data_IF_091270197977
#
_entry.id   IF_091270197977
#
_cell.length_a   1.000
_cell.length_b   1.000
_cell.length_c   1.000
_cell.angle_alpha   90.00
_cell.angle_beta   90.00
_cell.angle_gamma   90.00
#
_symmetry.space_group_name_H-M   'P 1'
#
loop_
_entity.id
_entity.type
_entity.pdbx_description
1 polymer ?
#
# COMPACT_ATOMS: atom_id res chain seq x y z
N UNK A 1 10.95 11.16 36.59
CA UNK A 1 9.86 11.17 35.57
C UNK A 1 8.83 10.18 35.61
N UNK A 2 7.79 10.35 36.02
CA UNK A 2 6.56 9.05 35.98
C UNK A 2 6.21 9.34 34.54
N UNK A 3 6.61 7.51 33.85
CA UNK A 3 6.29 7.88 32.81
C UNK A 3 4.57 7.02 33.10
N UNK A 4 4.23 7.73 31.85
CA UNK A 4 2.87 6.86 31.73
C UNK A 4 2.49 6.19 30.05
N UNK A 5 2.41 5.18 30.27
CA UNK A 5 1.90 4.04 29.40
C UNK A 5 0.80 4.13 28.85
N UNK A 6 0.41 4.45 27.69
CA UNK A 6 -1.13 4.03 26.51
C UNK A 6 -1.53 3.23 25.76
N UNK A 7 -2.10 2.01 25.97
CA UNK A 7 -2.79 1.10 24.14
C UNK A 7 -2.99 2.23 23.55
N UNK A 8 -2.45 1.86 22.18
CA UNK A 8 -2.42 2.48 21.07
C UNK A 8 -2.80 1.62 20.01
N UNK A 9 -1.97 0.82 19.48
CA UNK A 9 -2.40 0.02 18.46
C UNK A 9 -2.76 -1.35 18.51
N UNK A 10 -3.85 -1.74 18.48
CA UNK A 10 -4.54 -3.24 18.28
C UNK A 10 -3.27 -4.19 17.54
N UNK A 11 -3.28 -5.67 17.98
CA UNK A 11 -3.33 -6.33 17.19
C UNK A 11 -3.32 -6.80 15.63
N UNK A 12 -4.65 -6.34 15.37
CA UNK A 12 -4.57 -6.09 13.59
C UNK A 12 -3.94 -5.69 13.29
N UNK A 13 -4.32 -4.23 13.71
CA UNK A 13 -3.56 -3.09 13.25
C UNK A 13 -1.87 -3.11 12.84
N UNK A 14 -1.33 -4.07 13.82
CA UNK A 14 0.11 -4.22 13.87
C UNK A 14 0.69 -5.21 12.96
N UNK A 15 -0.38 -6.28 13.17
CA UNK A 15 -0.44 -7.26 11.47
C UNK A 15 -0.27 -6.62 10.50
N UNK A 16 -1.37 -5.67 10.22
CA UNK A 16 -1.85 -5.25 8.83
C UNK A 16 -0.78 -4.89 8.40
N UNK A 17 0.10 -3.82 9.41
CA UNK A 17 1.33 -3.16 9.28
C UNK A 17 2.51 -3.99 8.78
N UNK A 18 2.54 -4.77 9.86
CA UNK A 18 4.17 -5.85 8.98
C UNK A 18 3.68 -6.68 7.92
N UNK A 19 2.38 -7.30 7.91
CA UNK A 19 2.15 -7.81 6.88
C UNK A 19 2.37 -7.22 5.46
N UNK A 20 1.55 -5.51 5.21
CA UNK A 20 2.21 -5.23 4.56
C UNK A 20 3.43 -4.72 3.66
N UNK A 21 4.27 -4.22 5.03
CA UNK A 21 5.97 -4.05 4.95
C UNK A 21 6.60 -5.39 4.11
N UNK A 22 6.20 -6.50 4.37
CA UNK A 22 6.55 -7.93 3.26
C UNK A 22 6.52 -7.59 2.50
N UNK A 23 5.16 -7.59 1.85
CA UNK A 23 4.19 -8.01 0.83
C UNK A 23 5.09 -6.60 -0.20
N UNK A 24 5.07 -5.36 0.47
CA UNK A 24 5.58 -4.09 -0.69
C UNK A 24 6.92 -4.24 -0.76
N UNK A 25 8.04 -4.90 -0.27
CA UNK A 25 9.23 -4.94 0.18
C UNK A 25 9.16 -6.20 -0.85
N UNK A 26 8.65 -7.23 -1.38
CA UNK A 26 8.62 -8.61 -1.80
C UNK A 26 7.88 -7.20 -3.33
N UNK A 27 7.02 -7.03 -3.49
CA UNK A 27 6.54 -6.38 -4.65
C UNK A 27 7.53 -5.75 -5.51
N UNK A 28 8.09 -4.89 -4.33
CA UNK A 28 9.07 -3.38 -5.02
C UNK A 28 10.32 -4.60 -5.75
N UNK A 29 10.99 -5.21 -5.18
CA UNK A 29 11.95 -6.67 -5.46
C UNK A 29 11.50 -7.08 -6.72
N UNK A 30 10.40 -7.88 -6.74
CA UNK A 30 10.24 -8.63 -7.90
C UNK A 30 9.82 -7.74 -9.51
N UNK A 31 9.20 -6.30 -8.73
CA UNK A 31 8.63 -5.48 -10.01
C UNK A 31 9.81 -4.76 -10.45
N UNK A 32 10.73 -4.42 -9.67
CA UNK A 32 12.15 -3.89 -10.36
C UNK A 32 13.05 -5.13 -11.18
N UNK A 33 12.92 -6.58 -10.71
CA UNK A 33 13.49 -7.49 -12.18
C UNK A 33 12.46 -6.97 -12.99
N UNK A 34 11.31 -7.33 -12.67
CA UNK A 34 9.84 -6.86 -13.90
C UNK A 34 10.43 -6.38 -15.08
N UNK A 35 9.82 -4.76 -14.40
CA UNK A 35 10.75 -3.91 -15.30
C UNK A 35 12.19 -3.36 -15.69
N UNK A 36 13.00 -4.33 -15.56
CA UNK A 36 14.43 -4.46 -16.09
C UNK A 36 14.33 -5.80 -16.84
N UNK A 37 13.51 -6.56 -17.25
CA UNK A 37 13.78 -7.56 -17.55
C UNK A 37 13.94 -7.75 -18.64
N UNK A 38 13.87 -7.04 -19.94
CA UNK A 38 14.37 -7.12 -21.34
C UNK A 38 16.32 -6.61 -21.08
N UNK A 39 16.62 -5.62 -20.25
CA UNK A 39 17.83 -5.30 -20.15
C UNK A 39 18.31 -6.33 -19.41
N UNK A 40 17.95 -7.30 -18.67
CA UNK A 40 18.75 -8.55 -17.81
C UNK A 40 18.83 -9.71 -19.06
N UNK A 41 18.14 -9.66 -20.14
CA UNK A 41 17.87 -10.68 -20.91
C UNK A 41 16.95 -11.71 -20.41
N UNK A 42 15.74 -11.85 -19.81
CA UNK A 42 15.09 -12.55 -18.87
C UNK A 42 14.08 -13.49 -20.10
N UNK A 43 14.64 -14.29 -20.35
CA UNK A 43 13.24 -15.13 -21.56
C UNK A 43 11.90 -15.43 -20.96
N UNK A 44 11.33 -15.09 -22.00
CA UNK A 44 9.68 -15.25 -21.66
C UNK A 44 9.00 -15.79 -20.69
N UNK A 45 9.70 -17.06 -20.49
CA UNK A 45 9.19 -18.35 -19.21
C UNK A 45 10.15 -17.37 -17.68
N UNK A 46 10.80 -17.04 -17.97
CA UNK A 46 11.44 -16.33 -16.79
C UNK A 46 10.29 -15.09 -16.84
N UNK A 47 9.65 -14.20 -17.30
CA UNK A 47 9.06 -12.92 -17.07
C UNK A 47 7.63 -13.86 -16.90
N UNK A 48 6.95 -14.84 -17.08
CA UNK A 48 5.89 -15.53 -16.70
C UNK A 48 6.32 -15.74 -14.70
N UNK A 49 7.22 -16.27 -14.34
CA UNK A 49 7.66 -17.11 -13.43
C UNK A 49 7.89 -15.53 -12.79
N UNK A 50 8.40 -14.51 -12.73
CA UNK A 50 8.25 -13.08 -12.50
C UNK A 50 6.70 -12.52 -11.92
N UNK A 51 6.40 -12.09 -12.90
CA UNK A 51 4.99 -11.87 -13.03
C UNK A 51 3.92 -12.30 -12.55
N UNK A 52 3.88 -13.84 -12.10
CA UNK A 52 3.34 -14.56 -11.68
C UNK A 52 3.72 -14.61 -10.01
N UNK A 53 4.43 -14.28 -9.23
CA UNK A 53 4.81 -14.57 -8.07
C UNK A 53 4.78 -12.97 -7.74
N UNK A 54 5.24 -11.97 -8.43
CA UNK A 54 4.78 -10.90 -8.57
C UNK A 54 2.82 -10.36 -7.86
N UNK A 55 2.26 -11.42 -8.68
CA UNK A 55 0.91 -11.63 -8.50
C UNK A 55 0.71 -12.27 -7.68
N UNK A 56 1.37 -13.07 -7.12
CA UNK A 56 0.48 -13.98 -5.41
C UNK A 56 0.80 -13.26 -4.34
N UNK A 57 2.05 -12.44 -4.49
CA UNK A 57 2.35 -11.46 -3.47
C UNK A 57 1.54 -10.23 -3.49
N UNK A 58 1.13 -9.37 -4.86
CA UNK A 58 -0.39 -8.98 -4.69
C UNK A 58 -1.49 -9.29 -4.64
N UNK A 59 -1.46 -10.63 -4.54
CA UNK A 59 -2.98 -10.91 -3.83
C UNK A 59 -3.11 -10.90 -2.33
N UNK A 60 -1.70 -11.43 -1.71
CA UNK A 60 -1.82 -11.53 -0.30
C UNK A 60 -1.86 -10.05 0.34
N UNK A 61 -1.54 -8.97 -0.45
CA UNK A 61 -1.46 -7.73 -0.50
C UNK A 61 -2.84 -6.74 -0.55
N UNK A 62 -3.05 -7.43 -1.69
CA UNK A 62 -4.69 -6.50 -1.94
C UNK A 62 -5.52 -7.38 -0.74
N UNK A 63 -5.88 -8.38 0.11
CA UNK A 63 -6.22 -8.69 0.86
C UNK A 63 -6.46 -8.26 2.20
N UNK A 64 -4.82 -7.67 2.35
CA UNK A 64 -4.66 -7.48 3.39
C UNK A 64 -4.91 -5.71 3.66
N UNK A 65 -5.02 -5.57 2.28
CA UNK A 65 -5.83 -4.04 2.40
C UNK A 65 -7.31 -3.90 2.76
N UNK A 66 -7.78 -4.67 2.48
CA UNK A 66 -9.33 -4.93 2.30
C UNK A 66 -9.87 -5.66 3.88
N UNK A 67 -8.98 -6.14 4.64
CA UNK A 67 -8.96 -6.29 5.73
C UNK A 67 -8.48 -4.81 6.66
N UNK A 68 -7.70 -4.13 6.04
CA UNK A 68 -7.55 -2.56 6.65
C UNK A 68 -8.89 -1.84 6.49
N UNK A 69 -9.29 -2.05 5.34
CA UNK A 69 -10.36 -1.03 4.56
C UNK A 69 -11.56 -1.67 5.99
N UNK A 70 -11.93 -2.57 6.21
CA UNK A 70 -12.84 -3.05 7.24
C UNK A 70 -12.64 -2.66 8.61
N UNK A 71 -11.32 -2.75 9.20
CA UNK A 71 -10.47 -2.22 9.94
C UNK A 71 -11.01 -1.31 10.64
N UNK A 72 -11.04 -0.43 9.29
CA UNK A 72 -11.39 1.50 9.63
C UNK A 72 -12.76 1.44 10.37
N UNK A 73 -13.60 0.74 10.02
CA UNK A 73 -15.02 0.39 10.77
C UNK A 73 -15.15 -0.19 12.06
N UNK A 74 -14.57 -1.16 12.38
CA UNK A 74 -14.68 -2.30 13.62
C UNK A 74 -13.79 -1.81 14.43
N UNK A 75 -12.55 -1.57 14.41
CA UNK A 75 -11.31 -1.58 14.89
C UNK A 75 -11.61 -0.85 16.08
N UNK A 76 -10.35 -1.01 16.72
CA UNK A 76 -9.83 0.11 18.18
C UNK A 76 -9.91 1.80 18.03
N UNK A 77 -9.89 2.29 18.89
CA UNK A 77 -10.34 3.48 18.88
C UNK A 77 -9.33 4.65 17.66
N UNK A 78 -7.96 4.21 17.62
CA UNK A 78 -7.13 4.84 16.63
C UNK A 78 -6.77 4.06 15.71
N UNK A 79 -7.29 2.97 15.09
CA UNK A 79 -7.76 2.34 13.88
C UNK A 79 -8.50 2.76 13.11
N UNK A 80 -9.59 3.31 13.37
CA UNK A 80 -10.72 4.11 12.78
C UNK A 80 -10.71 4.88 12.13
N UNK A 81 -11.89 5.15 10.72
CA UNK A 81 -11.58 5.97 9.56
C UNK A 81 -11.34 7.08 10.48
N UNK A 82 -12.26 7.56 11.22
CA UNK A 82 -12.49 9.23 11.93
C UNK A 82 -11.06 9.90 12.78
N UNK A 83 -10.31 9.00 13.30
CA UNK A 83 -9.06 8.66 13.84
C UNK A 83 -7.70 9.01 12.87
N UNK A 84 -8.01 8.26 11.49
CA UNK A 84 -6.69 8.40 10.28
C UNK A 84 -7.11 9.43 9.17
N UNK A 85 -8.40 9.61 9.23
CA UNK A 85 -8.68 10.73 7.91
C UNK A 85 -8.66 11.77 8.20
N UNK A 86 -7.67 13.03 7.24
CA UNK A 86 -7.33 14.02 7.90
C UNK A 86 -8.55 15.31 7.79
N UNK A 87 -9.73 14.76 8.32
CA UNK A 87 -11.07 15.67 8.79
C UNK A 87 -12.40 15.47 9.65
N UNK A 88 -12.71 16.35 10.36
CA UNK A 88 -13.46 16.50 11.15
C UNK A 88 -13.51 17.54 12.40
N UNK A 89 -14.61 17.23 13.29
CA UNK A 89 -14.46 18.91 13.84
C UNK A 89 -13.09 19.06 14.81
N UNK A 90 -12.36 20.01 14.70
CA UNK A 90 -11.32 20.23 15.51
C UNK A 90 -9.93 19.80 14.57
N UNK A 91 -10.26 19.24 13.47
CA UNK A 91 -9.01 18.94 13.23
C UNK A 91 -7.79 20.15 12.40
N UNK A 92 -8.62 21.41 11.95
CA UNK A 92 -7.83 22.34 11.70
C UNK A 92 -7.75 23.16 12.87
N UNK A 93 -7.63 23.33 13.86
CA UNK A 93 -6.99 23.78 15.33
C UNK A 93 -5.80 22.96 15.38
N UNK A 94 -5.87 22.05 15.58
CA UNK A 94 -5.25 20.61 15.85
C UNK A 94 -3.79 20.44 14.98
N UNK A 95 -4.43 20.67 13.78
CA UNK A 95 -3.42 20.74 12.40
C UNK A 95 -2.31 21.78 12.78
N UNK A 96 -2.95 23.50 12.98
CA UNK A 96 -2.31 24.58 12.62
C UNK A 96 -1.65 24.89 14.51
N UNK A 97 -1.99 23.75 15.35
CA UNK A 97 -1.48 24.08 16.62
C UNK A 97 -0.11 22.82 16.47
N UNK A 98 -0.14 21.34 15.77
CA UNK A 98 0.79 20.71 15.83
C UNK A 98 2.06 21.94 14.54
N UNK A 99 1.57 22.85 13.95
CA UNK A 99 2.53 23.40 12.72
C UNK A 99 3.34 24.63 13.49
N UNK A 100 2.61 24.96 14.42
CA UNK A 100 2.81 25.87 15.33
C UNK A 100 3.84 25.60 16.56
N UNK A 101 3.28 24.16 17.19
CA UNK A 101 4.48 23.60 17.82
C UNK A 101 5.99 23.21 17.16
N UNK A 102 5.52 22.69 15.83
CA UNK A 102 6.98 22.31 15.12
C UNK A 102 7.61 23.47 14.90
N UNK A 103 7.45 24.86 13.99
CA UNK A 103 7.79 26.37 14.10
C UNK A 103 8.60 26.46 15.32
N UNK A 104 8.06 26.47 16.22
CA UNK A 104 8.69 26.72 17.92
C UNK A 104 9.35 25.84 18.20
N UNK A 105 9.93 24.78 17.97
CA UNK A 105 11.10 23.27 17.76
C UNK A 105 10.30 22.44 19.36
N UNK A 106 9.08 22.98 19.66
CA UNK A 106 8.03 22.11 20.96
C UNK A 106 7.51 20.73 20.26
N UNK A 107 7.63 19.62 21.20
CA UNK A 107 7.10 18.05 21.10
C UNK A 107 5.97 18.29 21.69
N UNK A 108 4.70 18.24 20.66
CA UNK A 108 3.61 17.65 21.05
C UNK A 108 3.08 16.32 20.65
N UNK A 109 2.72 15.44 21.83
CA UNK A 109 2.74 14.04 22.10
C UNK A 109 1.56 13.91 21.57
N UNK A 110 0.58 12.73 20.65
CA UNK A 110 -0.20 12.07 20.27
C UNK A 110 -0.32 10.74 20.48
N UNK A 111 -1.34 10.19 21.03
CA UNK A 111 -1.44 8.52 21.23
C UNK A 111 -1.54 7.90 20.08
N UNK A 112 -2.50 8.69 19.02
CA UNK A 112 -2.82 8.11 17.79
C UNK A 112 -1.88 8.93 16.86
N UNK A 113 -2.64 9.15 15.87
CA UNK A 113 -1.39 9.99 14.59
C UNK A 113 -1.51 11.12 14.88
N UNK A 114 -0.15 11.87 14.86
CA UNK A 114 -0.66 13.33 14.78
C UNK A 114 -1.33 13.44 13.63
N UNK A 115 -1.77 15.08 13.51
CA UNK A 115 -2.58 15.77 12.57
C UNK A 115 -1.82 15.33 11.10
N UNK A 116 -0.53 15.96 11.44
CA UNK A 116 0.65 15.56 9.76
C UNK A 116 0.46 14.21 9.57
N UNK A 117 0.67 13.21 10.64
CA UNK A 117 0.59 11.78 10.54
C UNK A 117 -0.96 11.31 9.49
N UNK A 118 -1.74 11.89 10.47
CA UNK A 118 -3.44 11.59 9.33
C UNK A 118 -3.27 11.78 7.81
N UNK A 119 -2.49 13.25 7.51
CA UNK A 119 -2.67 13.53 5.90
C UNK A 119 -1.92 12.11 5.26
N UNK A 120 -0.36 11.79 6.10
CA UNK A 120 1.05 11.13 5.69
C UNK A 120 -0.23 9.49 5.26
N UNK A 121 -0.43 9.35 6.23
CA UNK A 121 -1.23 7.99 6.54
C UNK A 121 -2.23 7.78 5.65
N UNK A 122 -3.51 8.72 5.02
CA UNK A 122 -4.15 9.00 4.28
C UNK A 122 -4.08 8.49 3.02
N UNK A 123 -2.92 9.39 2.61
CA UNK A 123 -2.16 9.96 1.37
C UNK A 123 -1.41 8.45 1.13
N UNK A 124 -0.79 7.70 1.59
CA UNK A 124 -0.01 6.57 1.42
C UNK A 124 -1.04 5.66 1.60
N UNK A 125 -1.91 5.34 2.01
CA UNK A 125 -3.09 4.01 1.98
C UNK A 125 -3.57 4.09 0.81
N UNK A 126 -4.08 5.18 0.43
CA UNK A 126 -4.90 5.77 -0.87
C UNK A 126 -4.04 5.30 -2.03
N UNK A 127 -2.37 5.33 -2.16
CA UNK A 127 -1.63 5.23 -2.90
C UNK A 127 -1.64 3.89 -3.29
N UNK A 128 -1.59 3.22 -1.85
CA UNK A 128 -1.17 1.49 -2.11
C UNK A 128 -2.70 0.92 -2.73
N UNK A 129 -4.17 1.57 -2.28
CA UNK A 129 -5.13 1.11 -2.51
C UNK A 129 -5.11 1.32 -4.42
N UNK A 130 -4.80 2.09 -5.02
CA UNK A 130 -4.77 2.57 -6.25
C UNK A 130 -3.81 1.67 -7.32
N UNK A 131 -2.57 1.53 -6.43
CA UNK A 131 -1.75 0.55 -6.71
C UNK A 131 -2.07 -1.21 -6.62
N UNK A 132 -2.27 -1.73 -5.80
CA UNK A 132 -3.39 -2.88 -6.08
C UNK A 132 -4.22 -2.91 -7.49
N UNK A 133 -5.13 -1.91 -7.19
CA UNK A 133 -6.58 -2.28 -7.86
C UNK A 133 -5.60 -1.74 -9.29
N UNK A 134 -4.85 -1.44 -10.09
CA UNK A 134 -4.36 -1.27 -11.22
C UNK A 134 -3.32 -2.88 -11.22
N UNK A 135 -2.92 -3.80 -10.59
CA UNK A 135 -1.83 -4.56 -10.17
C UNK A 135 -3.39 -5.54 -10.99
N UNK A 136 -4.43 -5.78 -9.82
CA UNK A 136 -5.50 -6.42 -10.27
C UNK A 136 -5.77 -6.54 -11.65
N UNK A 137 -6.02 -5.29 -12.15
CA UNK A 137 -6.02 -5.54 -14.17
C UNK A 137 -4.94 -6.07 -14.90
N UNK A 138 -3.67 -5.53 -14.48
CA UNK A 138 -2.84 -6.46 -14.85
C UNK A 138 -2.32 -7.48 -14.47
N UNK A 139 -2.80 -8.27 -13.90
CA UNK A 139 -2.91 -9.66 -13.45
C UNK A 139 -3.79 -10.77 -14.60
N UNK A 140 -4.93 -9.66 -15.01
CA UNK A 140 -5.98 -10.27 -15.67
C UNK A 140 -5.37 -10.39 -17.04
N UNK A 141 -4.77 -8.72 -17.33
CA UNK A 141 -4.42 -8.85 -18.87
C UNK A 141 -2.93 -9.60 -19.40
N UNK A 142 -2.52 -9.27 -18.50
CA UNK A 142 -0.55 -9.57 -18.42
C UNK A 142 -0.82 -11.55 -18.67
N UNK A 143 -1.14 -12.24 -17.77
CA UNK A 143 -1.33 -13.59 -16.89
C UNK A 143 -3.12 -14.49 -17.34
N UNK A 144 -3.66 -13.57 -17.73
CA UNK A 144 -5.02 -14.15 -17.25
C UNK A 144 -5.35 -14.45 -16.06
N UNK A 145 -5.17 -13.72 -15.13
CA UNK A 145 -5.24 -14.73 -13.78
C UNK A 145 -6.39 -13.79 -13.23
N UNK A 146 -7.20 -14.21 -12.34
CA UNK A 146 -8.53 -13.47 -11.64
C UNK A 146 -7.87 -12.20 -11.09
N UNK A 147 -8.77 -11.10 -10.84
CA UNK A 147 -10.57 -11.53 -11.35
C UNK A 147 -11.03 -11.34 -12.52
N UNK A 148 -9.94 -10.62 -13.15
CA UNK A 148 -10.35 -10.51 -14.79
C UNK A 148 -10.44 -11.57 -15.61
N UNK A 149 -8.94 -12.46 -15.79
CA UNK A 149 -9.05 -13.02 -16.08
C UNK A 149 -9.08 -13.98 -17.44
N UNK A 150 -9.97 -14.62 -16.77
CA UNK A 150 -11.24 -15.67 -17.34
C UNK A 150 -11.84 -14.42 -18.65
N UNK A 151 -12.48 -13.63 -18.10
CA UNK A 151 -13.02 -12.78 -18.92
C UNK A 151 -12.19 -12.13 -19.85
N UNK A 152 -10.95 -11.47 -20.08
CA UNK A 152 -10.29 -11.06 -20.92
C UNK A 152 -9.49 -12.25 -21.79
N UNK A 153 -9.32 -13.46 -21.51
CA UNK A 153 -8.70 -14.55 -22.14
C UNK A 153 -10.23 -14.65 -23.27
N UNK A 154 -11.72 -14.94 -22.80
CA UNK A 154 -12.98 -15.08 -23.14
C UNK A 154 -12.86 -14.36 -24.82
N UNK A 155 -12.50 -12.99 -24.62
CA UNK A 155 -12.12 -11.92 -25.69
C UNK A 155 -11.38 -11.98 -26.09
N UNK A 156 -9.80 -12.61 -26.11
CA UNK A 156 -9.28 -12.55 -27.12
C UNK A 156 -8.29 -13.66 -27.62
N UNK A 157 -9.25 -14.88 -27.27
CA UNK A 157 -9.39 -16.40 -28.00
C UNK A 157 -9.16 -16.27 -29.30
N UNK A 158 -8.24 -17.13 -29.90
CA UNK A 158 -8.48 -17.23 -31.36
C UNK A 158 -9.75 -18.02 -32.22
N UNK A 159 -10.16 -18.29 -32.59
CA UNK A 159 -11.49 -18.91 -33.06
C UNK A 159 -10.91 -20.54 -33.37
N UNK A 160 -11.79 -21.15 -32.51
CA UNK A 160 -11.53 -22.96 -32.14
C UNK A 160 -10.64 -22.94 -31.49
N UNK A 161 -10.30 -21.93 -29.97
CA UNK A 161 -9.21 -22.04 -28.85
C UNK A 161 -10.19 -21.94 -27.78
N UNK A 162 -9.98 -22.59 -27.04
CA UNK A 162 -11.09 -22.62 -25.79
C UNK A 162 -10.00 -21.22 -24.57
N UNK A 163 -10.73 -20.55 -24.34
CA UNK A 163 -10.31 -19.92 -23.43
C UNK A 163 -9.37 -19.64 -22.34
N UNK A 164 -9.45 -21.36 -21.72
CA UNK A 164 -8.91 -21.90 -20.84
C UNK A 164 -7.00 -22.32 -21.11
N UNK A 165 -7.60 -22.10 -22.28
CA UNK A 165 -5.39 -22.50 -23.49
C UNK A 165 -5.46 -21.53 -23.66
N UNK A 166 -5.74 -19.69 -23.25
CA UNK A 166 -5.05 -18.80 -23.87
C UNK A 166 -3.46 -18.70 -22.68
N UNK A 167 -2.39 -18.26 -23.28
CA UNK A 167 -1.74 -18.49 -22.46
C UNK A 167 -0.77 -16.61 -22.36
N UNK A 168 0.14 -15.99 -21.85
CA UNK A 168 1.19 -15.00 -22.10
C UNK A 168 1.80 -15.91 -22.95
N UNK A 169 2.54 -14.68 -23.98
CA UNK A 169 3.37 -14.96 -24.67
C UNK A 169 3.26 -16.10 -25.71
N UNK A 170 1.83 -16.70 -26.06
CA UNK A 170 1.22 -17.41 -26.68
C UNK A 170 0.88 -17.10 -27.84
N UNK A 171 1.36 -16.29 -29.19
CA UNK A 171 0.39 -15.42 -30.12
C UNK A 171 -0.64 -16.63 -30.95
N UNK A 172 0.14 -17.93 -31.02
CA UNK A 172 -1.19 -18.74 -31.54
C UNK A 172 -2.80 -18.79 -30.82
N UNK A 173 -2.75 -18.80 -29.54
CA UNK A 173 -3.79 -18.85 -28.77
C UNK A 173 -4.71 -17.79 -28.70
N UNK A 174 -4.39 -16.44 -29.31
CA UNK A 174 -4.90 -15.68 -29.58
C UNK A 174 -5.48 -14.76 -30.95
N UNK A 175 -6.53 -14.01 -30.72
CA UNK A 175 -7.37 -13.28 -32.02
C UNK A 175 -6.02 -12.17 -31.73
N UNK A 176 -5.29 -11.62 -33.31
CA UNK A 176 -4.01 -10.81 -33.37
C UNK A 176 -4.84 -9.12 -33.24
N UNK A 177 -6.15 -9.18 -33.47
CA UNK A 177 -7.14 -7.79 -33.57
C UNK A 177 -7.65 -7.59 -32.25
N UNK A 178 -7.95 -8.91 -31.26
CA UNK A 178 -8.66 -8.64 -30.45
C UNK A 178 -7.60 -8.62 -28.93
N UNK A 179 -6.57 -9.13 -29.24
CA UNK A 179 -5.50 -8.75 -28.36
C UNK A 179 -4.59 -7.84 -28.71
N UNK A 180 -4.78 -6.65 -29.85
CA UNK A 180 -4.24 -5.74 -29.53
C UNK A 180 -4.85 -4.38 -29.39
N UNK A 181 -6.59 -4.67 -29.72
CA UNK A 181 -7.15 -3.92 -29.04
C UNK A 181 -6.77 -3.78 -27.39
N UNK A 182 -6.91 -5.15 -26.54
CA UNK A 182 -6.68 -5.19 -25.54
C UNK A 182 -5.44 -4.80 -24.73
N UNK A 183 -4.79 -4.95 -25.61
CA UNK A 183 -2.89 -3.92 -25.15
C UNK A 183 -3.66 -2.90 -25.13
N UNK A 184 -4.07 -2.05 -26.34
CA UNK A 184 -4.15 -0.89 -26.17
C UNK A 184 -5.07 0.14 -24.92
N UNK A 185 -6.26 -0.76 -24.76
CA UNK A 185 -6.63 -0.42 -23.34
C UNK A 185 -5.94 -0.37 -22.01
N UNK A 186 -4.75 -1.91 -22.08
CA UNK A 186 -3.91 -1.88 -21.37
C UNK A 186 -3.21 -0.95 -21.16
N UNK A 187 -2.19 0.12 -22.20
CA UNK A 187 -1.04 0.44 -21.70
C UNK A 187 -1.46 1.50 -20.82
N UNK A 188 -2.11 2.74 -20.65
CA UNK A 188 -2.38 3.37 -19.78
C UNK A 188 -2.69 2.97 -18.07
N UNK A 189 -2.79 1.84 -18.24
CA UNK A 189 -3.16 0.83 -16.39
C UNK A 189 -1.52 0.28 -16.58
N UNK A 190 -0.39 0.27 -17.58
CA UNK A 190 0.88 -0.49 -16.96
C UNK A 190 1.52 1.01 -16.68
N UNK A 191 1.46 1.82 -17.34
CA UNK A 191 1.89 3.57 -17.76
C UNK A 191 1.98 3.87 -16.15
N UNK A 192 0.54 4.14 -15.78
CA UNK A 192 -0.20 4.43 -13.97
C UNK A 192 0.89 3.64 -13.16
N UNK A 193 0.20 2.03 -13.31
CA UNK A 193 0.99 0.90 -12.41
C UNK A 193 2.88 1.70 -12.40
N UNK A 194 3.47 1.52 -13.15
CA UNK A 194 4.94 1.98 -13.39
C UNK A 194 5.21 3.10 -12.69
N UNK A 195 4.29 4.66 -13.30
CA UNK A 195 4.62 5.48 -12.26
C UNK A 195 4.20 6.09 -11.17
N UNK A 196 3.35 5.02 -10.36
CA UNK A 196 2.81 5.26 -9.06
C UNK A 196 3.79 3.86 -8.13
N UNK A 197 4.53 3.34 -9.00
CA UNK A 197 5.87 2.45 -8.38
C UNK A 197 7.16 3.33 -8.22
N UNK A 198 7.09 4.41 -8.91
CA UNK A 198 8.56 5.63 -8.19
C UNK A 198 7.52 6.51 -7.05
N UNK A 199 6.16 6.95 -7.25
CA UNK A 199 5.60 7.55 -5.74
C UNK A 199 5.64 7.10 -4.65
N UNK A 200 5.40 5.05 -4.86
CA UNK A 200 5.26 4.91 -3.81
C UNK A 200 6.54 4.52 -2.85
N UNK A 201 7.93 4.54 -3.68
CA UNK A 201 9.20 4.19 -3.30
C UNK A 201 9.33 6.13 -2.69
N UNK A 202 9.20 7.37 -2.87
CA UNK A 202 9.29 8.38 -2.84
C UNK A 202 8.37 8.28 -1.01
N UNK A 203 6.94 8.31 -1.30
CA UNK A 203 6.41 8.26 0.06
C UNK A 203 6.30 7.24 1.14
N UNK A 204 7.09 6.02 0.90
CA UNK A 204 7.57 5.27 1.52
C UNK A 204 8.42 5.85 2.04
N UNK A 205 9.52 6.10 1.40
CA UNK A 205 11.16 6.72 2.16
C UNK A 205 10.41 8.16 3.00
N UNK A 206 10.08 8.67 2.44
CA UNK A 206 9.21 10.05 3.13
C UNK A 206 8.62 9.35 4.36
N UNK A 207 7.97 8.62 4.57
CA UNK A 207 7.38 8.20 5.55
C UNK A 207 8.11 7.31 7.04
N UNK A 208 9.47 6.66 6.21
CA UNK A 208 10.64 6.46 7.03
C UNK A 208 12.03 7.24 7.57
N UNK A 209 11.79 8.19 7.00
CA UNK A 209 11.98 9.30 7.27
C UNK A 209 11.23 10.23 8.37
N UNK A 210 10.38 10.28 7.80
CA UNK A 210 9.57 11.28 8.97
C UNK A 210 8.87 10.12 10.74
N UNK A 211 9.14 9.35 10.68
CA UNK A 211 8.93 8.19 11.97
C UNK A 211 10.52 8.84 12.72
N UNK A 212 11.87 7.92 11.91
CA UNK A 212 12.66 8.33 12.28
C UNK A 212 13.31 9.22 13.10
N UNK A 213 12.78 10.34 12.17
CA UNK A 213 13.35 12.04 12.68
C UNK A 213 11.76 12.36 14.24
N UNK A 214 10.98 11.93 14.13
CA UNK A 214 10.14 12.17 15.17
C UNK A 214 10.93 11.17 16.36
N UNK A 215 10.79 9.67 16.21
CA UNK A 215 11.62 9.24 16.75
C UNK A 215 12.50 9.59 17.66
N UNK A 216 13.54 10.12 17.00
CA UNK A 216 14.67 10.82 17.42
C UNK A 216 14.67 12.15 18.42
N UNK A 217 13.48 12.74 17.97
CA UNK A 217 13.28 14.40 18.52
C UNK A 217 12.11 14.25 19.40
N UNK A 218 11.28 13.04 19.83
CA UNK A 218 10.39 12.76 20.85
C UNK A 218 10.64 11.80 22.25
N UNK A 219 12.40 11.09 22.04
CA UNK A 219 12.35 9.96 22.99
C UNK A 219 11.65 8.94 22.48
N UNK A 220 11.32 8.49 21.91
CA UNK A 220 11.14 7.17 21.20
C UNK A 220 9.54 6.01 21.57
N UNK A 221 9.27 5.07 21.27
CA UNK A 221 8.19 4.72 21.05
C UNK A 221 7.03 4.70 20.07
N UNK A 222 7.89 5.15 19.13
CA UNK A 222 7.04 5.00 17.64
C UNK A 222 7.30 3.76 17.15
N UNK A 223 8.04 3.30 16.55
CA UNK A 223 8.51 2.06 15.90
C UNK A 223 8.08 0.92 17.16
N UNK A 224 8.31 1.31 18.51
CA UNK A 224 8.35 -0.06 19.08
C UNK A 224 6.78 0.34 19.64
N UNK A 225 6.50 0.95 19.32
CA UNK A 225 4.32 0.73 19.48
C UNK A 225 4.34 -0.22 18.38
N UNK A 226 4.77 -0.01 16.88
CA UNK A 226 4.57 -1.00 16.09
C UNK A 226 4.67 -2.63 16.54
N UNK A 227 5.57 -3.03 17.50
CA UNK A 227 5.70 -4.00 17.97
C UNK A 227 4.43 -4.56 19.31
N UNK A 228 4.88 -3.52 20.22
CA UNK A 228 4.29 -3.34 21.51
C UNK A 228 2.96 -3.42 21.01
N UNK A 229 2.58 -2.34 20.63
CA UNK A 229 0.46 -2.04 20.77
C UNK A 229 0.98 -0.53 21.64
N UNK A 230 2.05 -0.48 22.09
CA UNK A 230 1.92 1.13 23.47
C UNK A 230 2.98 2.28 23.35
N UNK A 231 2.65 3.48 23.66
CA UNK A 231 3.47 4.56 23.38
C UNK A 231 3.57 4.71 25.08
N UNK A 232 4.80 5.02 25.71
CA UNK A 232 5.14 5.73 27.06
C UNK A 232 5.25 7.33 26.98
N UNK A 233 4.43 8.22 27.59
CA UNK A 233 4.82 9.92 27.57
C UNK A 233 5.01 10.13 29.02
N UNK A 234 6.42 11.15 29.32
CA UNK A 234 6.31 11.73 29.83
C UNK A 234 5.50 12.93 30.66
N UNK A 235 5.00 13.64 29.31
CA UNK A 235 3.93 14.72 29.62
C UNK A 235 2.29 13.98 28.98
N UNK A 236 1.48 14.68 29.28
CA UNK A 236 -0.19 13.90 28.74
C UNK A 236 -0.10 14.45 27.22
N UNK A 237 -0.76 13.44 26.54
CA UNK A 237 -0.78 13.70 25.01
C UNK A 237 -2.24 14.38 24.78
N UNK A 238 -2.04 15.10 23.23
CA UNK A 238 -2.93 16.20 23.09
C UNK A 238 -4.00 15.19 22.81
N UNK A 239 -4.32 13.98 22.65
CA UNK A 239 -5.29 13.24 22.21
C UNK A 239 -5.94 12.07 22.91
N UNK A 240 -5.69 12.58 24.65
CA UNK A 240 -6.13 11.62 25.47
C UNK A 240 -7.95 11.66 25.35
N UNK A 241 -8.38 10.66 25.46
CA UNK A 241 -9.74 10.48 26.00
C UNK A 241 -10.19 11.28 27.75
N UNK A 242 -11.21 12.03 27.61
CA UNK A 242 -11.27 12.48 28.89
C UNK A 242 -11.97 11.48 29.18
#
# INVERSE_FOLDING_TARGET
>A
MNLQEYKVWDASTRIFHWLNVLCVLGLIAVGTVILKADALGVPNDGKVILKTTHVWIGYVFVLNLLWRLVWGFIGGPYARWRAILPFGRGYGTQFAGELSAIREGRAVNYIGHTPLGRIAVTVLLGALILQGATGLILAGTDLYMPPFGKTIAANVAASGVDPSQVRPYAPETVDPEAYKAMRDKRAPVVETHELRYFVLLGLITLHILAVALTELRHGGNIVSAMFSGRKTFANPPADRPN
#
